data_IF_457770850918
#
_entry.id   IF_457770850918
#
_cell.length_a   1.000
_cell.length_b   1.000
_cell.length_c   1.000
_cell.angle_alpha   90.00
_cell.angle_beta   90.00
_cell.angle_gamma   90.00
#
_symmetry.space_group_name_H-M   'P 1'
#
loop_
_entity.id
_entity.type
_entity.pdbx_description
1 polymer ?
#
# COMPACT_ATOMS: atom_id res chain seq x y z
N UNK A 1 17.84 -16.93 5.78
CA UNK A 1 16.48 -17.22 6.49
C UNK A 1 15.96 -14.79 6.20
N UNK A 2 15.23 -14.68 5.72
CA UNK A 2 15.05 -13.14 5.38
C UNK A 2 14.42 -12.83 7.15
N UNK A 3 14.47 -11.15 7.48
CA UNK A 3 14.37 -11.09 8.65
C UNK A 3 12.77 -10.35 8.72
N UNK A 4 12.17 -10.82 9.71
CA UNK A 4 10.87 -10.59 9.65
C UNK A 4 10.18 -9.16 9.25
N UNK A 5 9.22 -8.90 8.64
CA UNK A 5 9.08 -7.95 7.61
C UNK A 5 8.10 -7.00 9.01
N UNK A 6 8.93 -5.92 9.53
CA UNK A 6 8.45 -5.62 10.60
C UNK A 6 6.88 -4.58 9.91
N UNK A 7 6.32 -4.94 11.10
CA UNK A 7 4.81 -3.51 10.53
C UNK A 7 4.14 -3.37 12.34
N UNK A 8 3.48 -2.45 11.70
CA UNK A 8 2.53 -2.29 13.10
C UNK A 8 1.51 -3.37 13.92
N UNK A 9 0.62 -3.58 14.67
CA UNK A 9 -0.64 -3.79 15.48
C UNK A 9 0.24 -4.91 16.39
N UNK A 10 1.30 -4.33 16.91
CA UNK A 10 2.07 -5.51 17.84
C UNK A 10 1.46 -5.01 19.37
N UNK A 11 0.57 -4.45 19.94
CA UNK A 11 0.10 -4.18 20.78
C UNK A 11 0.62 -5.62 21.98
N UNK A 12 0.30 -6.85 21.37
CA UNK A 12 0.43 -8.04 22.74
C UNK A 12 2.43 -7.94 22.67
N UNK A 13 2.82 -7.64 22.41
CA UNK A 13 4.48 -7.66 21.93
C UNK A 13 4.51 -6.06 22.80
N UNK A 14 3.92 -5.16 22.36
CA UNK A 14 4.22 -3.41 23.34
C UNK A 14 4.11 -3.81 24.69
N UNK A 15 2.69 -4.47 25.12
CA UNK A 15 2.24 -4.73 26.56
C UNK A 15 3.18 -5.72 27.13
N UNK A 16 3.79 -6.88 26.59
CA UNK A 16 4.78 -7.46 26.93
C UNK A 16 6.14 -6.76 27.54
N UNK A 17 6.46 -5.66 27.03
CA UNK A 17 7.65 -5.25 26.93
C UNK A 17 7.87 -3.89 28.13
N UNK A 18 6.13 -3.06 27.94
CA UNK A 18 5.91 -2.09 28.52
C UNK A 18 4.84 -1.89 29.59
N UNK A 19 4.47 -3.67 29.84
CA UNK A 19 3.42 -3.87 30.93
C UNK A 19 1.91 -3.34 30.14
N UNK A 20 0.57 -3.19 31.24
CA UNK A 20 -0.21 -3.17 30.82
C UNK A 20 -1.23 -4.23 30.41
N UNK A 21 -2.56 -4.09 30.24
CA UNK A 21 -3.41 -5.35 29.55
C UNK A 21 -3.42 -4.78 27.73
N UNK A 22 -3.63 -5.50 27.10
CA UNK A 22 -3.58 -5.13 25.70
C UNK A 22 -4.97 -4.11 25.26
N UNK A 23 -6.14 -4.65 26.02
CA UNK A 23 -7.38 -3.37 26.01
C UNK A 23 -6.86 -2.02 26.44
N UNK A 24 -6.14 -1.86 27.34
CA UNK A 24 -5.74 -0.39 27.80
C UNK A 24 -4.44 0.35 27.18
N UNK A 25 -4.98 -0.43 25.67
CA UNK A 25 -3.54 0.42 24.31
C UNK A 25 -4.43 0.98 23.75
N UNK A 26 -3.74 2.42 23.04
CA UNK A 26 -4.00 2.58 21.83
C UNK A 26 -3.51 2.04 20.77
N UNK A 27 -3.63 1.96 20.00
CA UNK A 27 -2.53 1.31 19.14
C UNK A 27 -2.48 2.52 17.45
N UNK A 28 -1.68 3.24 17.52
CA UNK A 28 -1.04 4.28 16.65
C UNK A 28 -0.17 3.95 15.90
N UNK A 29 0.66 2.34 15.81
CA UNK A 29 1.31 1.64 14.79
C UNK A 29 1.03 1.33 13.36
N UNK A 30 -0.29 1.71 13.23
CA UNK A 30 -0.92 0.93 11.99
C UNK A 30 -2.20 2.55 11.40
N UNK A 31 -1.62 2.51 10.29
CA UNK A 31 -2.99 3.20 9.31
C UNK A 31 -4.50 2.76 9.61
N UNK A 32 -4.99 1.93 10.37
CA UNK A 32 -5.89 1.40 10.40
C UNK A 32 -7.14 2.41 11.68
N UNK A 33 -8.41 2.79 10.83
CA UNK A 33 -9.49 3.59 11.73
C UNK A 33 -9.88 3.05 12.77
N UNK A 34 -9.76 3.53 13.96
CA UNK A 34 -10.26 2.85 15.52
C UNK A 34 -11.79 3.15 15.30
N UNK A 35 -12.34 4.05 14.65
CA UNK A 35 -13.72 4.72 14.33
C UNK A 35 -14.31 4.03 13.36
N UNK A 36 -14.40 2.60 13.29
CA UNK A 36 -15.26 2.22 11.57
C UNK A 36 -16.69 2.54 11.13
N UNK A 37 -16.80 2.89 10.08
CA UNK A 37 -17.47 3.30 9.34
C UNK A 37 -18.62 2.44 9.54
N UNK A 38 -19.95 2.70 9.64
CA UNK A 38 -21.33 2.15 9.98
C UNK A 38 -21.24 1.56 8.54
N UNK A 39 -21.36 0.10 8.68
CA UNK A 39 -21.32 -0.73 6.91
C UNK A 39 -22.86 -1.04 6.74
N UNK A 40 -23.01 -1.51 5.74
CA UNK A 40 -24.69 -2.30 5.80
C UNK A 40 -24.83 -3.69 6.41
N UNK A 41 -25.63 -4.12 6.39
CA UNK A 41 -25.65 -5.78 6.29
C UNK A 41 -25.02 -6.22 5.44
N UNK A 42 -23.96 -7.00 5.35
CA UNK A 42 -23.12 -7.62 4.98
C UNK A 42 -23.94 -9.03 4.26
N UNK A 43 -24.65 -9.43 3.15
CA UNK A 43 -25.54 -10.78 2.54
C UNK A 43 -24.06 -12.24 2.85
N UNK A 44 -24.47 -13.15 4.13
CA UNK A 44 -24.07 -14.23 4.12
C UNK A 44 -23.12 -15.14 3.29
N UNK A 45 -23.82 -14.81 2.04
CA UNK A 45 -22.80 -15.55 0.29
C UNK A 45 -21.39 -15.15 0.38
N UNK A 46 -21.77 -13.47 0.77
CA UNK A 46 -20.14 -12.76 0.21
C UNK A 46 -18.85 -13.67 0.92
N UNK A 47 -19.58 -14.38 2.28
CA UNK A 47 -17.82 -15.08 2.88
C UNK A 47 -17.59 -16.64 2.73
N UNK A 48 -18.61 -17.23 2.02
CA UNK A 48 -18.24 -18.41 1.60
C UNK A 48 -18.49 -18.55 0.24
N UNK A 49 -18.76 -17.87 -0.74
CA UNK A 49 -19.04 -17.98 -2.29
C UNK A 49 -17.93 -16.42 -2.91
N UNK A 50 -16.89 -17.35 -4.03
CA UNK A 50 -16.38 -16.63 -5.38
C UNK A 50 -16.87 -16.09 -5.61
N UNK A 51 -16.73 -13.96 -5.87
CA UNK A 51 -17.33 -13.64 -6.61
C UNK A 51 -17.63 -13.85 -8.03
N UNK A 52 -18.56 -14.07 -8.53
CA UNK A 52 -18.76 -14.14 -10.07
C UNK A 52 -18.70 -12.71 -10.58
N UNK A 53 -18.12 -12.85 -12.13
CA UNK A 53 -17.78 -11.87 -12.68
C UNK A 53 -18.62 -10.06 -12.67
N UNK A 54 -19.95 -10.80 -12.94
CA UNK A 54 -20.54 -9.59 -12.63
C UNK A 54 -20.42 -8.68 -11.07
N UNK A 55 -20.05 -9.18 -10.51
CA UNK A 55 -19.78 -8.34 -8.68
C UNK A 55 -18.20 -7.79 -9.19
N UNK A 56 -17.45 -8.81 -9.42
CA UNK A 56 -15.81 -8.53 -9.92
C UNK A 56 -15.99 -6.63 -10.53
N UNK A 57 -16.72 -6.84 -11.88
CA UNK A 57 -16.98 -5.02 -13.08
C UNK A 57 -17.35 -4.94 -12.08
N UNK A 58 -18.60 -4.42 -11.49
CA UNK A 58 -19.80 -4.13 -10.73
C UNK A 58 -18.27 -3.67 -9.54
N UNK A 59 -17.89 -3.79 -8.90
CA UNK A 59 -16.81 -3.37 -7.67
C UNK A 59 -15.70 -2.48 -8.33
N UNK A 60 -15.52 -2.63 -9.66
CA UNK A 60 -14.55 -1.44 -10.00
C UNK A 60 -14.79 -0.90 -10.89
N UNK A 61 -16.83 -0.77 -11.23
CA UNK A 61 -17.50 0.22 -11.67
C UNK A 61 -17.44 1.35 -10.69
N UNK A 62 -18.03 1.05 -9.41
CA UNK A 62 -18.02 1.60 -8.12
C UNK A 62 -16.68 2.24 -7.87
N UNK A 63 -15.80 1.63 -7.45
CA UNK A 63 -14.46 1.89 -7.37
C UNK A 63 -13.69 3.28 -8.56
N UNK A 64 -14.27 3.20 -10.07
CA UNK A 64 -13.67 4.09 -10.90
C UNK A 64 -14.57 5.10 -10.61
N UNK A 65 -15.89 5.15 -10.43
CA UNK A 65 -16.46 6.31 -10.20
C UNK A 65 -16.27 7.05 -8.87
N UNK A 66 -15.97 6.39 -8.10
CA UNK A 66 -15.54 6.90 -6.56
C UNK A 66 -14.36 7.67 -6.54
N UNK A 67 -12.86 7.25 -7.02
CA UNK A 67 -12.22 7.57 -7.28
C UNK A 67 -11.76 8.86 -8.72
N UNK A 68 -12.87 8.95 -9.32
CA UNK A 68 -12.92 9.60 -10.58
C UNK A 68 -11.97 9.17 -11.67
N UNK A 69 -11.23 7.97 -11.85
CA UNK A 69 -10.63 7.17 -12.57
C UNK A 69 -10.80 7.41 -14.20
N UNK A 70 -11.90 7.99 -13.98
CA UNK A 70 -12.34 8.55 -15.86
C UNK A 70 -12.36 7.43 -17.00
N UNK A 71 -11.70 6.77 -17.99
CA UNK A 71 -11.70 5.57 -18.26
C UNK A 71 -11.47 4.08 -17.81
N UNK A 72 -10.72 4.62 -17.05
CA UNK A 72 -9.60 3.06 -15.93
C UNK A 72 -10.52 2.42 -15.43
N UNK A 73 -10.40 1.35 -15.46
CA UNK A 73 -11.14 0.25 -14.20
C UNK A 73 -9.93 0.11 -13.34
N UNK A 74 -10.10 0.47 -12.01
CA UNK A 74 -9.27 0.30 -10.73
C UNK A 74 -9.15 -1.47 -10.70
N UNK A 75 -7.93 -1.71 -10.33
CA UNK A 75 -7.45 -3.28 -10.51
C UNK A 75 -7.80 -3.77 -8.97
N UNK A 76 -8.78 -4.91 -8.58
CA UNK A 76 -9.21 -5.40 -7.24
C UNK A 76 -8.12 -5.98 -6.90
N UNK A 77 -7.02 -6.17 -5.70
CA UNK A 77 -6.07 -6.58 -5.27
C UNK A 77 -6.04 -7.58 -3.57
N UNK A 78 -5.62 -7.86 -3.47
CA UNK A 78 -5.30 -8.48 -1.77
C UNK A 78 -4.41 -7.41 -1.12
N UNK A 79 -4.41 -6.64 -0.95
CA UNK A 79 -3.61 -5.16 -0.55
C UNK A 79 -2.91 -5.10 -1.98
N UNK A 80 -2.09 -3.35 -1.34
CA UNK A 80 -1.84 -2.57 -2.04
C UNK A 80 -0.09 -3.35 -2.42
N UNK A 81 0.68 -3.99 -1.56
CA UNK A 81 2.06 -4.30 -0.82
C UNK A 81 2.34 -5.38 -2.21
N UNK A 82 1.19 -6.71 -2.24
CA UNK A 82 1.17 -7.61 -3.46
C UNK A 82 1.35 -6.91 -4.71
N UNK A 83 0.73 -6.01 -4.93
CA UNK A 83 1.09 -5.37 -6.65
C UNK A 83 2.28 -4.54 -6.81
N UNK A 84 2.42 -4.01 -5.22
CA UNK A 84 4.29 -3.12 -5.34
C UNK A 84 5.58 -3.69 -6.15
N UNK A 85 4.75 -4.87 -5.09
CA UNK A 85 5.95 -6.31 -5.05
C UNK A 85 6.22 -7.04 -6.67
N UNK A 86 4.68 -6.96 -6.92
CA UNK A 86 4.51 -7.36 -8.73
C UNK A 86 5.16 -5.93 -9.83
N UNK A 87 5.24 -4.55 -9.46
CA UNK A 87 5.39 -3.91 -10.27
C UNK A 87 6.32 -3.80 -11.14
N UNK A 88 7.79 -4.32 -10.96
CA UNK A 88 8.84 -4.47 -11.21
C UNK A 88 8.49 -5.80 -12.86
N UNK A 89 7.71 -7.02 -12.78
CA UNK A 89 7.32 -7.72 -13.77
C UNK A 89 6.60 -7.11 -14.92
N UNK A 90 6.02 -6.34 -14.08
CA UNK A 90 4.72 -5.75 -14.99
C UNK A 90 5.20 -4.31 -15.95
N UNK A 91 6.41 -3.83 -15.58
CA UNK A 91 6.54 -2.87 -16.58
C UNK A 91 7.20 -3.37 -17.64
N UNK A 92 7.37 -2.01 -18.85
CA UNK A 92 7.97 -2.53 -20.17
C UNK A 92 9.72 -3.13 -19.60
N UNK A 93 10.06 -3.97 -20.35
CA UNK A 93 11.57 -3.95 -20.50
C UNK A 93 12.11 -2.90 -20.96
N UNK A 94 13.40 -2.57 -20.16
CA UNK A 94 13.87 -1.32 -20.16
C UNK A 94 13.28 -0.27 -19.06
N UNK A 95 12.27 -0.48 -18.55
CA UNK A 95 12.02 0.85 -17.28
C UNK A 95 12.37 0.46 -16.37
N UNK A 96 12.23 1.30 -15.15
CA UNK A 96 12.74 1.12 -13.95
C UNK A 96 11.90 1.03 -12.86
N UNK A 97 11.25 0.51 -11.82
CA UNK A 97 10.91 0.96 -10.85
C UNK A 97 11.52 1.29 -9.44
N UNK A 98 11.01 2.91 -9.07
CA UNK A 98 12.00 3.28 -7.73
C UNK A 98 10.65 3.32 -6.72
N UNK A 99 10.79 2.41 -5.48
CA UNK A 99 10.00 2.50 -4.39
C UNK A 99 10.86 3.38 -3.20
N UNK A 100 10.19 3.92 -2.74
CA UNK A 100 10.59 4.77 -1.10
C UNK A 100 9.69 4.63 -0.29
N UNK A 101 9.88 5.19 1.16
CA UNK A 101 9.42 4.81 2.03
C UNK A 101 8.01 4.91 1.78
N UNK A 102 7.02 6.49 1.31
CA UNK A 102 6.05 6.94 1.14
C UNK A 102 5.64 6.75 -0.22
N UNK A 103 6.39 6.41 -1.52
CA UNK A 103 6.02 6.49 -2.72
C UNK A 103 6.66 5.61 -3.50
N UNK A 104 5.68 4.76 -4.94
CA UNK A 104 6.48 3.98 -5.93
C UNK A 104 6.53 4.87 -7.23
N UNK A 105 7.27 4.83 -8.03
CA UNK A 105 7.13 5.51 -9.27
C UNK A 105 7.87 4.75 -10.51
N UNK A 106 7.29 4.46 -11.71
CA UNK A 106 8.18 4.06 -12.78
C UNK A 106 8.31 5.19 -13.98
N UNK A 107 10.03 4.90 -14.06
CA UNK A 107 10.44 5.79 -15.22
C UNK A 107 11.45 5.29 -16.39
N UNK A 108 11.76 5.56 -17.14
CA UNK A 108 12.26 5.06 -18.46
C UNK A 108 13.72 6.02 -18.20
N UNK A 109 13.82 6.29 -17.10
CA UNK A 109 15.32 6.65 -16.99
C UNK A 109 15.98 6.30 -15.60
N UNK A 110 17.16 6.10 -15.00
CA UNK A 110 17.71 5.99 -13.73
C UNK A 110 17.46 7.05 -12.71
N UNK A 111 16.79 5.89 -11.72
CA UNK A 111 16.31 7.41 -10.54
C UNK A 111 17.06 7.24 -9.83
N UNK A 112 17.38 7.91 -8.48
CA UNK A 112 17.80 8.74 -7.09
C UNK A 112 17.06 8.54 -6.34
N UNK A 113 17.42 8.11 -5.37
CA UNK A 113 15.96 7.68 -4.16
C UNK A 113 17.05 8.49 -2.86
N UNK A 114 16.22 9.49 -1.97
CA UNK A 114 16.56 10.09 -0.79
C UNK A 114 15.21 9.56 0.50
N UNK A 115 15.43 9.68 1.28
CA UNK A 115 14.40 9.46 2.31
C UNK A 115 13.15 9.64 2.11
N UNK A 116 13.17 10.68 1.60
CA UNK A 116 11.72 11.42 1.31
C UNK A 116 10.87 12.04 -0.51
N UNK A 117 12.39 11.96 -0.72
CA UNK A 117 11.98 11.96 -2.39
C UNK A 117 12.95 11.09 -3.38
N UNK A 118 12.42 11.13 -4.69
CA UNK A 118 12.52 10.46 -6.15
C UNK A 118 12.84 11.19 -6.77
N UNK A 119 14.43 11.41 -7.39
CA UNK A 119 14.79 12.22 -8.63
C UNK A 119 14.65 11.65 -10.14
N UNK A 120 13.96 11.21 -10.96
CA UNK A 120 14.26 11.14 -12.45
C UNK A 120 15.74 11.36 -13.11
N UNK A 121 16.59 10.99 -13.77
CA UNK A 121 17.76 12.04 -14.16
C UNK A 121 17.82 11.28 -15.12
N UNK A 122 18.22 11.68 -16.29
CA UNK A 122 18.65 11.39 -17.23
C UNK A 122 20.61 11.38 -17.57
N UNK A 123 20.73 10.20 -17.03
CA UNK A 123 22.29 9.31 -17.03
C UNK A 123 22.90 9.97 -15.58
N UNK A 124 22.52 10.85 -15.18
CA UNK A 124 23.44 11.92 -14.23
C UNK A 124 22.48 12.03 -12.42
N UNK A 125 22.83 10.86 -11.73
CA UNK A 125 22.37 11.07 -10.04
C UNK A 125 22.73 11.99 -9.58
N UNK A 126 21.82 12.48 -9.04
CA UNK A 126 21.81 14.10 -8.23
C UNK A 126 21.25 13.41 -6.94
N UNK A 127 22.46 13.08 -5.75
CA UNK A 127 21.85 12.98 -4.86
C UNK A 127 21.73 14.15 -3.66
N UNK A 128 20.38 14.80 -3.83
CA UNK A 128 20.22 16.16 -2.90
C UNK A 128 20.43 15.46 -1.63
N UNK A 129 20.75 15.82 -0.69
CA UNK A 129 21.25 15.78 0.87
C UNK A 129 20.27 16.60 1.42
N UNK A 130 19.26 16.40 2.33
CA UNK A 130 18.75 17.56 3.44
C UNK A 130 20.09 18.09 4.14
N UNK A 131 20.15 19.18 3.92
CA UNK A 131 20.77 19.71 4.79
C UNK A 131 19.84 20.50 5.85
N UNK A 132 20.24 19.66 7.23
CA UNK A 132 19.51 19.51 8.26
C UNK A 132 20.05 21.00 9.18
N UNK A 133 19.76 22.33 9.06
CA UNK A 133 19.96 23.59 9.24
C UNK A 133 19.65 23.44 10.88
#
# INVERSE_FOLDING_TARGET
MSAPIAHGGGITAAAAVFGGRPEDWLDLSTGINPCPVALPDIPARAWHRLPDRHLFDEARRAARDHYGSGKILPLPVPGTQSVIQLLPRLVEAGRVVGVTAERVDVTDNGFAATDDRIAVTDNRVAVVTPTYG
#
